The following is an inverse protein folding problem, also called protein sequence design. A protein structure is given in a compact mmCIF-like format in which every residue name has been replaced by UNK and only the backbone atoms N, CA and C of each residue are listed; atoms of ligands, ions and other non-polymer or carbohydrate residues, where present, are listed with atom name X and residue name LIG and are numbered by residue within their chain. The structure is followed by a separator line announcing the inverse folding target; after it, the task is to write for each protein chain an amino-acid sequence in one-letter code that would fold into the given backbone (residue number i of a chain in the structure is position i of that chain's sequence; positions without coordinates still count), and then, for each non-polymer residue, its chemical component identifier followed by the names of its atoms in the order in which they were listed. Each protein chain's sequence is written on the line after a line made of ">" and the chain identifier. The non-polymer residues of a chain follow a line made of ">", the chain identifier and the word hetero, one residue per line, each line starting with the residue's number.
data_IF_808681645648
#
_entry.id   IF_808681645648
#
_cell.length_a   1.000
_cell.length_b   1.000
_cell.length_c   1.000
_cell.angle_alpha   90.00
_cell.angle_beta   90.00
_cell.angle_gamma   90.00
#
_symmetry.space_group_name_H-M   'P 1'
#
loop_
_entity.id
_entity.type
_entity.pdbx_description
1 polymer ?
#
# COMPACT_ATOMS: atom_id res chain seq x y z
N UNK A 1 29.51 -1.83 -28.68
CA UNK A 1 29.10 -1.15 -27.23
C UNK A 1 29.31 -0.88 -26.78
N UNK A 2 29.30 0.04 -26.11
CA UNK A 2 30.37 0.91 -24.49
C UNK A 2 29.22 -0.51 -23.75
N UNK A 3 30.65 -0.99 -22.22
CA UNK A 3 30.34 -2.28 -21.78
C UNK A 3 28.71 -1.61 -20.49
N UNK A 4 28.25 -2.27 -20.28
CA UNK A 4 26.91 -2.22 -19.46
C UNK A 4 27.86 -1.66 -17.88
N UNK A 5 27.91 -0.34 -17.42
CA UNK A 5 28.43 -0.38 -16.26
C UNK A 5 27.80 -1.44 -15.27
N UNK A 6 28.19 -1.98 -14.29
CA UNK A 6 28.14 -2.95 -13.59
C UNK A 6 26.55 -2.51 -12.16
N UNK A 7 25.70 -2.15 -12.58
CA UNK A 7 24.44 -1.65 -12.23
C UNK A 7 24.48 -2.61 -10.61
N UNK A 8 24.64 -2.06 -9.38
CA UNK A 8 23.98 -3.59 -8.57
C UNK A 8 22.31 -4.09 -8.87
N UNK A 9 22.33 -5.27 -8.80
CA UNK A 9 21.00 -5.43 -8.43
C UNK A 9 20.05 -5.09 -7.50
N UNK A 10 18.96 -4.81 -7.46
CA UNK A 10 18.19 -4.08 -6.90
C UNK A 10 16.89 -5.26 -6.23
N UNK A 11 16.61 -5.81 -5.55
CA UNK A 11 15.38 -6.33 -4.43
C UNK A 11 14.47 -5.11 -4.49
N UNK A 12 13.37 -5.88 -5.14
CA UNK A 12 12.01 -5.50 -4.82
C UNK A 12 11.42 -6.24 -3.52
N UNK A 13 10.58 -5.20 -2.89
CA UNK A 13 9.58 -5.90 -2.22
C UNK A 13 8.08 -7.22 -2.55
N UNK A 14 8.09 -7.99 -1.84
CA UNK A 14 6.79 -9.03 -2.21
C UNK A 14 5.26 -8.38 -2.14
N UNK A 15 4.94 -9.50 -2.51
CA UNK A 15 3.06 -9.22 -2.39
C UNK A 15 2.73 -8.85 -0.73
N UNK A 16 2.08 -7.33 -1.14
CA UNK A 16 1.26 -7.00 0.36
C UNK A 16 0.37 -7.42 0.65
N UNK A 17 -0.76 -7.85 -0.06
CA UNK A 17 -1.85 -8.29 0.24
C UNK A 17 -1.11 -9.76 1.50
N UNK A 18 -0.42 -10.38 0.99
CA UNK A 18 -0.45 -11.60 1.67
C UNK A 18 0.19 -11.24 3.35
N UNK A 19 1.03 -10.66 3.19
CA UNK A 19 1.47 -9.96 4.18
C UNK A 19 0.69 -9.55 5.06
N UNK A 20 -0.02 -8.56 4.69
CA UNK A 20 -1.36 -7.62 5.08
C UNK A 20 -2.10 -8.88 6.39
N UNK A 21 -2.41 -10.30 5.69
CA UNK A 21 -3.41 -10.81 5.96
C UNK A 21 -2.47 -11.53 7.54
N UNK A 22 -1.11 -11.50 7.64
CA UNK A 22 -0.39 -11.62 8.67
C UNK A 22 -0.40 -10.68 9.54
N UNK A 23 -0.64 -9.29 9.26
CA UNK A 23 -0.80 -8.20 10.55
C UNK A 23 -1.70 -7.85 11.02
N UNK A 24 -3.30 -7.79 9.61
CA UNK A 24 -4.19 -7.68 10.31
C UNK A 24 -5.29 -9.17 9.59
N UNK A 25 -5.50 -10.04 10.67
CA UNK A 25 -6.03 -10.81 10.33
C UNK A 25 -7.92 -10.69 10.00
N UNK A 26 -7.94 -11.57 9.54
CA UNK A 26 -9.69 -11.67 8.88
C UNK A 26 -9.70 -10.22 8.04
N UNK A 27 -8.87 -9.09 7.59
CA UNK A 27 -8.60 -8.01 6.81
C UNK A 27 -9.33 -8.76 5.74
N UNK A 28 -9.23 -9.34 4.60
CA UNK A 28 -10.49 -9.87 3.33
C UNK A 28 -11.19 -11.28 3.89
N UNK A 29 -11.96 -11.03 5.11
CA UNK A 29 -13.15 -11.52 4.71
C UNK A 29 -14.37 -11.17 4.66
N UNK A 30 -13.98 -9.57 4.71
CA UNK A 30 -15.16 -8.33 3.84
C UNK A 30 -14.69 -8.20 2.55
N UNK A 31 -15.87 -7.77 1.85
CA UNK A 31 -14.91 -7.45 0.35
C UNK A 31 -14.81 -5.73 0.61
N UNK A 32 -13.63 -5.53 0.07
CA UNK A 32 -13.19 -3.78 0.33
C UNK A 32 -13.25 -3.47 -1.05
N UNK A 33 -13.59 -1.73 -1.46
CA UNK A 33 -13.26 -1.67 -2.91
C UNK A 33 -12.28 -1.04 -3.18
N UNK A 34 -11.25 -0.69 -2.80
CA UNK A 34 -9.60 -0.59 -2.47
C UNK A 34 -8.45 -1.90 -2.61
N UNK A 35 -9.11 -2.88 -2.67
CA UNK A 35 -8.70 -4.42 -1.48
C UNK A 35 -7.50 -3.56 -0.81
N UNK A 36 -6.42 -3.78 -0.27
CA UNK A 36 -4.97 -3.41 0.24
C UNK A 36 -4.78 -1.78 0.54
N UNK A 37 -5.61 -1.38 -0.37
CA UNK A 37 -5.56 0.73 -0.26
C UNK A 37 -6.58 1.07 0.84
N UNK A 38 -7.62 0.10 0.73
CA UNK A 38 -8.30 0.17 2.39
C UNK A 38 -7.42 0.37 3.70
N UNK A 39 -6.69 -0.34 3.47
CA UNK A 39 -5.68 -0.46 4.90
C UNK A 39 -4.47 0.90 4.95
N UNK A 40 -4.58 1.35 3.84
CA UNK A 40 -4.20 2.93 3.98
C UNK A 40 -4.82 3.85 5.20
N UNK A 41 -6.26 4.01 4.77
CA UNK A 41 -7.20 4.75 5.32
C UNK A 41 -7.61 4.07 7.02
N UNK A 42 -7.64 2.34 7.28
CA UNK A 42 -8.28 2.16 7.91
C UNK A 42 -7.66 1.66 9.01
N UNK A 43 -6.16 1.38 8.75
CA UNK A 43 -5.21 0.77 9.44
C UNK A 43 -3.96 1.02 9.06
N UNK A 44 -3.96 1.68 9.13
CA UNK A 44 -1.99 2.53 8.68
C UNK A 44 -1.55 2.28 9.20
N UNK A 45 -1.00 2.00 10.05
CA UNK A 45 -0.38 1.47 10.88
C UNK A 45 0.01 -0.10 11.01
N UNK A 46 -0.54 -0.87 10.19
CA UNK A 46 -0.80 -1.97 9.72
C UNK A 46 0.45 -2.31 8.37
N UNK A 47 -0.08 -0.82 7.66
CA UNK A 47 0.46 -0.94 6.58
C UNK A 47 1.99 0.00 6.55
N UNK A 48 2.11 0.42 7.47
CA UNK A 48 3.88 0.50 8.49
C UNK A 48 4.72 -0.52 8.80
N UNK A 49 3.78 -1.38 9.32
CA UNK A 49 3.95 -2.83 9.69
C UNK A 49 5.11 -3.33 8.55
N UNK A 50 3.78 -3.63 7.64
CA UNK A 50 3.87 -4.80 6.38
C UNK A 50 5.68 -4.43 5.83
N UNK A 51 5.65 -2.81 5.18
CA UNK A 51 6.90 -2.21 5.19
C UNK A 51 8.15 -2.53 5.74
N UNK A 52 7.90 -2.70 6.91
CA UNK A 52 8.83 -2.84 8.35
C UNK A 52 9.61 -4.21 7.71
N UNK A 53 8.45 -5.01 7.76
CA UNK A 53 9.08 -6.71 7.53
C UNK A 53 9.44 -6.58 6.36
N UNK A 54 9.56 -6.16 5.18
CA UNK A 54 10.22 -6.50 3.88
C UNK A 54 11.47 -5.80 4.11
N UNK A 55 11.90 -4.43 4.89
CA UNK A 55 12.89 -3.28 4.70
C UNK A 55 13.84 -3.96 5.70
N UNK A 56 13.31 -4.99 6.90
CA UNK A 56 13.57 -5.91 7.56
C UNK A 56 14.29 -7.09 6.89
N UNK A 57 13.58 -7.64 6.36
CA UNK A 57 14.20 -8.78 5.24
C UNK A 57 15.39 -8.09 4.20
N UNK A 58 15.75 -7.20 4.03
CA UNK A 58 16.75 -6.82 3.31
C UNK A 58 16.73 -6.19 1.87
N UNK A 59 15.41 -5.89 1.38
CA UNK A 59 14.97 -5.72 0.07
C UNK A 59 15.40 -3.90 0.07
N UNK A 60 15.74 -3.77 -1.37
CA UNK A 60 16.94 -2.47 -1.63
C UNK A 60 15.27 -0.77 -2.18
N UNK A 61 14.27 -1.71 -2.50
CA UNK A 61 13.23 -0.80 -2.97
C UNK A 61 11.41 -1.54 -2.00
N UNK A 62 10.71 -0.31 -2.10
CA UNK A 62 9.38 -0.53 -1.33
C UNK A 62 8.60 -0.19 -2.41
N UNK A 63 7.15 -1.01 -2.69
CA UNK A 63 6.03 -0.36 -3.49
C UNK A 63 5.25 0.09 -2.76
N UNK A 64 4.89 1.85 -2.83
CA UNK A 64 3.76 2.38 -2.10
C UNK A 64 2.47 1.34 -2.05
N UNK A 65 1.67 1.05 -1.26
CA UNK A 65 0.42 0.77 -1.13
C UNK A 65 -0.76 1.37 -1.95
N UNK A 66 -0.62 1.62 -3.31
CA UNK A 66 -1.13 3.06 -3.62
C UNK A 66 -1.86 2.11 -5.02
N UNK A 67 -1.94 0.66 -5.51
CA UNK A 67 -2.28 -0.33 -6.91
C UNK A 67 -3.42 0.60 -6.90
N UNK A 68 -4.58 0.98 -6.13
CA UNK A 68 -6.25 0.86 -5.83
C UNK A 68 -6.27 2.52 -5.24
N UNK A 69 -5.23 3.06 -5.35
CA UNK A 69 -5.47 4.91 -4.67
C UNK A 69 -5.83 5.83 -6.11
N UNK A 70 -6.87 5.74 -6.45
CA UNK A 70 -7.28 6.16 -7.50
C UNK A 70 -8.33 7.24 -7.22
N UNK A 71 -8.53 8.63 -7.48
CA UNK A 71 -9.84 9.31 -7.33
C UNK A 71 -10.93 8.83 -7.56
N UNK A 72 -11.47 8.18 -8.70
CA UNK A 72 -12.75 7.70 -9.05
C UNK A 72 -12.86 6.15 -7.93
N UNK A 73 -11.68 5.39 -7.34
CA UNK A 73 -12.02 4.43 -5.88
C UNK A 73 -12.07 5.26 -5.12
N UNK A 74 -11.85 6.19 -4.65
CA UNK A 74 -12.24 7.61 -2.97
C UNK A 74 -13.51 7.73 -3.45
N UNK A 75 -13.70 8.30 -4.60
CA UNK A 75 -15.27 9.09 -4.34
C UNK A 75 -15.99 8.29 -4.37
N UNK A 76 -15.97 6.83 -4.89
CA UNK A 76 -16.90 5.52 -4.50
C UNK A 76 -17.24 5.44 -2.96
N UNK A 77 -16.17 5.73 -2.15
CA UNK A 77 -16.13 5.57 -0.47
C UNK A 77 -16.61 6.86 0.09
N UNK A 78 -16.88 8.03 -0.93
CA UNK A 78 -17.13 9.28 -0.26
C UNK A 78 -16.01 9.68 0.40
N UNK A 79 -15.40 9.56 0.21
CA UNK A 79 -13.72 10.47 0.28
C UNK A 79 -13.17 11.23 -0.98
N UNK A 80 -14.29 11.39 -1.32
CA UNK A 80 -13.75 12.88 -3.04
C UNK A 80 -13.75 14.22 -1.50
N UNK A 81 -12.27 14.97 -2.26
CA UNK A 81 -11.53 15.27 -1.32
C UNK A 81 -12.20 17.06 -0.74
N UNK A 82 -13.43 17.60 -1.51
CA UNK A 82 -14.57 17.87 -1.54
C UNK A 82 -15.36 18.49 0.12
N UNK A 83 -15.39 16.83 0.39
CA UNK A 83 -16.47 16.50 1.45
C UNK A 83 -15.73 16.35 2.53
N UNK A 84 -14.36 16.05 2.40
CA UNK A 84 -13.03 16.09 3.50
C UNK A 84 -13.02 17.75 4.02
N UNK A 85 -12.81 18.91 2.78
CA UNK A 85 -12.82 20.32 3.11
C UNK A 85 -14.02 20.82 3.94
N UNK A 86 -15.31 20.97 3.86
CA UNK A 86 -16.52 20.68 4.20
C UNK A 86 -16.84 20.55 6.00
N UNK A 87 -15.95 19.39 6.41
CA UNK A 87 -16.15 18.81 7.46
C UNK A 87 -15.06 19.89 8.61
N UNK A 88 -14.31 20.73 8.13
CA UNK A 88 -13.28 21.68 9.02
C UNK A 88 -13.83 23.32 8.91
N UNK A 89 -15.43 23.40 8.56
CA UNK A 89 -15.31 25.23 8.37
C UNK A 89 -16.82 24.85 8.81
#
# INVERSE_FOLDING_TARGET
>A
MPPRTSRKVRVLDGSFATELSNVVKDFFVQERPNWTFDAVITHPEAVIMVHKRYIDAGVDDITSNTYHASLSSLAQQGLDGPSLIMTVI
#
